data_IF_577626220691
#
_entry.id   IF_577626220691
#
_cell.length_a   1.000
_cell.length_b   1.000
_cell.length_c   1.000
_cell.angle_alpha   90.00
_cell.angle_beta   90.00
_cell.angle_gamma   90.00
#
_symmetry.space_group_name_H-M   'P 1'
#
loop_
_entity.id
_entity.type
_entity.pdbx_description
1 polymer ?
#
# COMPACT_ATOMS: atom_id res chain seq x y z
N UNK A 1 16.28 0.19 17.47
CA UNK A 1 14.80 0.40 17.83
C UNK A 1 14.43 -0.08 16.41
N UNK A 2 12.94 -0.89 16.29
CA UNK A 2 12.13 -1.07 15.20
C UNK A 2 11.78 0.12 14.15
N UNK A 3 12.03 0.62 13.35
CA UNK A 3 11.76 1.95 12.62
C UNK A 3 10.08 1.27 12.21
N UNK A 4 8.86 1.56 12.94
CA UNK A 4 7.27 1.23 12.50
C UNK A 4 7.32 2.30 11.97
N UNK A 5 7.10 2.29 10.64
CA UNK A 5 5.93 3.83 9.56
C UNK A 5 4.96 3.44 9.96
N UNK A 6 4.38 4.61 10.02
CA UNK A 6 2.43 5.14 10.15
C UNK A 6 2.28 4.26 9.19
N UNK A 7 0.83 3.77 9.50
CA UNK A 7 0.05 3.22 8.03
C UNK A 7 -1.01 3.96 7.44
N UNK A 8 -0.70 4.29 6.07
CA UNK A 8 -1.87 5.19 5.19
C UNK A 8 -3.09 5.00 5.47
N UNK A 9 -3.57 5.94 5.31
CA UNK A 9 -5.01 5.92 5.49
C UNK A 9 -5.80 5.18 4.29
N UNK A 10 -7.24 4.40 4.34
CA UNK A 10 -7.52 3.40 3.32
C UNK A 10 -8.85 4.58 2.80
N UNK A 11 -9.04 4.28 1.65
CA UNK A 11 -10.10 5.34 0.79
C UNK A 11 -10.59 4.28 -0.29
N UNK A 12 -11.99 4.41 -0.62
CA UNK A 12 -12.83 4.00 -2.05
C UNK A 12 -12.31 4.37 -3.15
N UNK A 13 -11.67 3.90 -4.07
CA UNK A 13 -10.91 4.70 -4.87
C UNK A 13 -12.10 5.15 -5.93
N UNK A 14 -12.10 5.63 -7.27
CA UNK A 14 -12.71 6.10 -8.04
C UNK A 14 -13.49 4.62 -8.90
N UNK A 15 -12.71 3.72 -8.96
CA UNK A 15 -12.77 2.45 -9.50
C UNK A 15 -13.57 1.38 -8.41
N UNK A 16 -14.32 1.65 -7.85
CA UNK A 16 -14.32 1.19 -6.59
C UNK A 16 -13.83 0.33 -5.83
N UNK A 17 -12.31 -0.03 -5.78
CA UNK A 17 -11.42 -0.43 -5.23
C UNK A 17 -11.13 0.04 -3.91
N UNK A 18 -11.01 -0.31 -2.96
CA UNK A 18 -9.99 -0.34 -1.68
C UNK A 18 -9.06 -0.36 -1.64
N UNK A 19 -8.43 1.06 -1.29
CA UNK A 19 -6.68 1.27 -1.31
C UNK A 19 -6.48 2.06 -0.28
N UNK A 20 -4.92 2.32 -0.12
CA UNK A 20 -4.34 2.84 0.31
C UNK A 20 -4.33 4.44 -0.16
N UNK A 21 -4.48 5.59 0.91
CA UNK A 21 -4.01 7.00 0.05
C UNK A 21 -2.97 7.09 -0.15
N UNK A 22 -2.91 7.15 -1.75
CA UNK A 22 -1.44 7.21 -2.24
C UNK A 22 -1.00 8.67 -1.72
N UNK A 23 0.39 8.69 -1.95
CA UNK A 23 1.15 10.03 -1.90
C UNK A 23 1.87 10.04 -3.78
N UNK A 24 0.84 11.56 -4.24
CA UNK A 24 1.55 11.66 -5.72
C UNK A 24 3.04 11.55 -5.59
N UNK A 25 3.77 12.91 -5.12
CA UNK A 25 5.04 12.91 -5.00
C UNK A 25 5.96 11.78 -4.97
N UNK A 26 5.64 10.50 -4.32
CA UNK A 26 5.94 8.81 -3.99
C UNK A 26 5.71 8.46 -5.41
N UNK A 27 4.62 8.37 -5.45
CA UNK A 27 4.04 7.45 -7.60
C UNK A 27 4.70 8.56 -8.67
N UNK A 28 4.98 9.68 -8.88
CA UNK A 28 5.56 10.33 -9.69
C UNK A 28 6.69 10.05 -9.38
N UNK A 29 7.94 9.91 -8.41
CA UNK A 29 9.44 9.53 -8.42
C UNK A 29 9.23 8.58 -9.00
N UNK A 30 8.40 7.50 -8.58
CA UNK A 30 8.52 6.01 -9.15
C UNK A 30 8.22 5.29 -10.78
N UNK A 31 7.42 6.39 -11.21
CA UNK A 31 6.97 7.24 -12.64
C UNK A 31 8.57 7.20 -13.35
N UNK A 32 9.05 8.52 -12.74
CA UNK A 32 10.64 8.36 -13.21
C UNK A 32 11.58 7.26 -12.94
N UNK A 33 11.53 6.95 -12.04
CA UNK A 33 12.48 5.81 -12.07
C UNK A 33 12.13 4.57 -12.49
N UNK A 34 11.39 4.39 -13.12
CA UNK A 34 10.80 3.00 -13.72
C UNK A 34 11.46 3.43 -15.16
N UNK A 35 11.90 4.83 -15.92
CA UNK A 35 12.59 4.83 -17.14
C UNK A 35 13.81 4.49 -16.93
N UNK A 36 14.36 4.37 -15.62
CA UNK A 36 15.94 4.44 -15.83
C UNK A 36 16.54 3.19 -14.94
N UNK A 37 15.34 2.34 -15.00
CA UNK A 37 15.17 0.60 -15.03
C UNK A 37 14.87 0.21 -12.99
N UNK A 38 14.85 1.20 -12.36
CA UNK A 38 14.87 0.94 -10.95
C UNK A 38 12.32 1.04 -10.82
N UNK A 39 12.42 0.14 -11.10
CA UNK A 39 10.89 -0.21 -10.69
C UNK A 39 10.54 -1.34 -9.61
N UNK A 40 9.23 -1.58 -9.18
CA UNK A 40 8.54 -2.44 -8.15
C UNK A 40 9.48 -4.05 -8.00
N UNK A 41 9.89 -4.25 -9.05
CA UNK A 41 10.58 -5.50 -9.60
C UNK A 41 12.04 -5.57 -8.61
N UNK A 42 12.23 -4.84 -9.27
CA UNK A 42 13.78 -4.46 -9.24
C UNK A 42 14.24 -3.94 -7.53
N UNK A 43 13.44 -3.03 -7.63
CA UNK A 43 13.44 -2.56 -5.60
C UNK A 43 12.45 -3.92 -4.90
N UNK A 44 11.92 -5.15 -5.23
CA UNK A 44 11.62 -6.19 -4.32
C UNK A 44 12.85 -6.98 -4.73
N UNK A 45 14.14 -6.90 -5.29
CA UNK A 45 14.98 -7.73 -5.38
C UNK A 45 16.41 -7.21 -4.65
N UNK A 46 16.07 -6.00 -3.97
CA UNK A 46 17.13 -5.31 -3.49
C UNK A 46 17.45 -5.35 -2.10
N UNK A 47 18.10 -4.93 -1.37
CA UNK A 47 18.11 -5.26 -0.01
C UNK A 47 17.22 -4.38 0.97
N UNK A 48 16.06 -4.20 1.13
CA UNK A 48 15.43 -3.08 2.01
C UNK A 48 14.50 -3.74 3.34
N UNK A 49 14.77 -2.80 4.06
CA UNK A 49 13.82 -3.29 5.22
C UNK A 49 12.27 -3.61 4.73
N UNK A 50 12.25 -4.43 5.87
CA UNK A 50 10.33 -5.12 5.66
C UNK A 50 9.41 -3.96 5.94
N UNK A 51 9.66 -3.54 6.73
CA UNK A 51 8.83 -2.18 7.04
C UNK A 51 8.98 -0.60 5.92
N UNK A 52 9.73 -0.86 4.97
CA UNK A 52 10.08 0.31 4.10
C UNK A 52 9.81 -0.17 3.09
N UNK A 53 9.25 -1.37 2.22
CA UNK A 53 8.49 -1.83 1.30
C UNK A 53 7.54 -1.97 1.87
N UNK A 54 7.14 -2.30 2.87
CA UNK A 54 5.55 -2.71 3.42
C UNK A 54 5.20 -0.95 3.21
N UNK A 55 5.86 0.14 3.95
CA UNK A 55 5.39 1.37 3.72
C UNK A 55 5.19 2.12 1.85
N UNK A 56 6.71 1.72 1.33
CA UNK A 56 5.94 2.09 0.00
C UNK A 56 4.96 1.58 -0.76
N UNK A 57 4.23 0.30 -0.64
CA UNK A 57 3.24 -0.68 -0.86
C UNK A 57 1.98 0.87 -0.93
N UNK A 58 1.73 1.14 0.69
CA UNK A 58 0.80 2.11 0.91
C UNK A 58 0.94 3.20 0.26
N UNK A 59 2.28 3.81 0.51
CA UNK A 59 2.53 5.14 -0.11
C UNK A 59 1.59 5.25 -1.56
N UNK A 60 2.50 4.64 -2.34
CA UNK A 60 2.06 4.05 -3.91
C UNK A 60 0.53 3.80 -4.10
N UNK A 61 -0.51 3.81 -3.00
CA UNK A 61 -1.93 3.64 -3.01
C UNK A 61 -2.00 1.55 -3.65
N UNK A 62 -1.20 1.32 -3.34
CA UNK A 62 -1.43 0.09 -3.65
C UNK A 62 -2.84 -0.81 -2.85
N UNK A 63 -3.90 -1.55 -3.22
CA UNK A 63 -5.33 -1.94 -2.82
C UNK A 63 -4.75 -2.88 -1.38
N UNK A 64 -5.70 -2.15 -1.05
CA UNK A 64 -6.43 -3.56 0.26
C UNK A 64 -5.58 -4.96 0.53
N UNK A 65 -7.15 -5.35 -0.47
CA UNK A 65 -7.26 -6.76 -0.74
C UNK A 65 -5.90 -7.20 -1.58
N UNK A 66 -4.95 -6.69 -2.13
CA UNK A 66 -3.36 -6.93 -2.76
C UNK A 66 -2.76 -6.81 -1.71
N UNK A 67 -2.58 -5.95 -0.68
CA UNK A 67 -1.49 -5.94 0.19
C UNK A 67 -1.37 -6.98 1.30
N UNK A 68 -2.55 -7.37 1.34
CA UNK A 68 -2.52 -8.43 2.26
C UNK A 68 -1.95 -10.05 2.41
N UNK A 69 -1.49 -9.71 0.43
CA UNK A 69 -0.82 -11.60 0.36
C UNK A 69 0.81 -10.91 -0.12
N UNK A 70 1.15 -9.92 0.33
CA UNK A 70 3.10 -9.74 0.04
C UNK A 70 3.04 -10.22 0.96
N UNK A 71 4.63 -10.98 0.82
CA UNK A 71 5.55 -10.82 2.04
C UNK A 71 6.20 -9.88 3.03
N UNK A 72 6.41 -8.36 1.94
CA UNK A 72 6.10 -7.35 3.14
C UNK A 72 5.31 -6.80 4.19
N UNK A 73 4.15 -7.55 3.50
CA UNK A 73 3.15 -7.22 4.79
C UNK A 73 3.01 -7.78 6.32
N UNK A 74 3.18 -6.76 7.11
CA UNK A 74 2.44 -7.25 8.26
C UNK A 74 1.16 -7.72 8.89
N UNK A 75 0.98 -8.64 9.62
CA UNK A 75 -0.37 -9.22 10.08
C UNK A 75 -0.89 -7.81 10.90
N UNK A 76 -0.43 -6.97 11.96
CA UNK A 76 -1.04 -6.14 12.48
C UNK A 76 -1.20 -4.47 11.23
N UNK A 77 -1.15 -5.05 10.39
CA UNK A 77 -1.12 -3.86 9.45
C UNK A 77 -2.57 -4.12 8.33
N UNK A 78 -2.34 -5.34 7.76
CA UNK A 78 -3.22 -6.43 7.17
C UNK A 78 -4.74 -6.53 7.90
N UNK A 79 -4.55 -6.68 9.26
CA UNK A 79 -5.58 -6.73 10.46
C UNK A 79 -6.35 -5.48 10.59
N UNK A 80 -5.81 -4.50 10.19
CA UNK A 80 -6.09 -2.96 10.46
C UNK A 80 -7.04 -2.62 9.19
N UNK A 81 -5.58 -2.81 8.02
CA UNK A 81 -6.51 -2.49 6.75
C UNK A 81 -8.11 -3.15 6.77
N UNK A 82 -7.83 -4.22 6.57
CA UNK A 82 -8.91 -5.25 6.55
C UNK A 82 -10.36 -4.92 6.92
N UNK A 83 -9.71 -4.15 8.67
CA UNK A 83 -10.88 -4.24 9.32
C UNK A 83 -12.18 -2.72 8.72
N UNK A 84 -10.89 -1.61 8.12
CA UNK A 84 -11.31 -0.38 7.73
C UNK A 84 -12.17 -0.75 5.96
N UNK A 85 -11.47 -1.91 5.45
CA UNK A 85 -12.31 -2.24 4.19
C UNK A 85 -13.56 -2.80 4.44
N UNK A 86 -13.67 -3.81 5.41
CA UNK A 86 -14.85 -4.11 5.61
C UNK A 86 -15.67 -2.75 5.88
N UNK A 87 -15.77 -1.90 6.61
CA UNK A 87 -16.35 -1.33 7.33
C UNK A 87 -16.77 -0.02 6.32
N UNK A 88 -15.82 0.13 5.31
CA UNK A 88 -16.36 1.14 3.91
C UNK A 88 -16.88 -0.43 2.77
N UNK A 89 -17.07 -0.79 2.74
CA UNK A 89 -17.58 -2.13 1.80
C UNK A 89 -18.98 -2.41 2.37
N UNK A 90 -19.01 -2.11 3.76
CA UNK A 90 -20.19 -2.21 4.47
C UNK A 90 -20.94 -0.99 3.79
N UNK A 91 -20.33 0.60 4.17
CA UNK A 91 -21.06 1.51 3.77
C UNK A 91 -21.59 1.63 2.15
N UNK A 92 -20.81 1.58 1.47
CA UNK A 92 -21.13 1.82 -0.09
C UNK A 92 -22.33 0.53 -0.46
N UNK A 93 -22.03 -0.65 -0.09
CA UNK A 93 -23.49 -1.46 -0.49
C UNK A 93 -24.48 -1.47 -0.04
N UNK A 94 -24.90 -0.31 1.24
CA UNK A 94 -26.29 -0.13 1.73
C UNK A 94 -26.41 1.54 0.89
N UNK A 95 -26.01 2.46 0.14
CA UNK A 95 -26.60 2.97 -1.08
C UNK A 95 -27.00 2.76 -2.29
#
# INVERSE_FOLDING_TARGET
>A
MSKRHPMQPVVVAADGVIRFKANQIVSDMLEVCRKHGLDLNEIAARDYEKDDRSQLMQLIGYSVSGYGNLECSRAKHVMRADQKAEAMAKAVSHD
#
